data_IF_646737750368
#
_entry.id   IF_646737750368
#
_cell.length_a   1.000
_cell.length_b   1.000
_cell.length_c   1.000
_cell.angle_alpha   90.00
_cell.angle_beta   90.00
_cell.angle_gamma   90.00
#
_symmetry.space_group_name_H-M   'P 1'
#
loop_
_entity.id
_entity.type
_entity.pdbx_description
1 polymer ?
#
# COMPACT_ATOMS: atom_id res chain seq x y z
N UNK A 1 4.57 31.34 19.75
CA UNK A 1 3.78 32.22 20.03
C UNK A 1 4.39 34.15 19.57
N UNK A 2 4.77 34.10 18.43
CA UNK A 2 5.59 35.10 17.89
C UNK A 2 5.09 35.55 16.49
N UNK A 3 3.65 36.17 15.87
CA UNK A 3 3.59 36.95 15.17
C UNK A 3 3.06 37.95 15.19
N UNK A 4 3.01 38.71 16.47
CA UNK A 4 2.51 39.95 16.55
C UNK A 4 3.73 41.16 16.34
N UNK A 5 4.68 40.83 16.33
CA UNK A 5 5.65 42.04 16.22
C UNK A 5 6.25 42.86 15.02
N UNK A 6 6.08 41.88 13.73
CA UNK A 6 6.07 42.46 12.39
C UNK A 6 5.11 43.39 11.71
N UNK A 7 4.22 43.49 12.38
CA UNK A 7 2.91 44.69 12.15
C UNK A 7 3.39 45.80 12.65
N UNK A 8 3.75 45.76 14.17
CA UNK A 8 4.32 46.86 14.84
C UNK A 8 5.71 47.91 14.21
N UNK A 9 6.61 47.06 13.24
CA UNK A 9 7.35 47.80 12.80
C UNK A 9 6.92 48.41 11.93
N UNK A 10 6.26 48.24 10.68
CA UNK A 10 6.02 48.78 9.22
C UNK A 10 5.45 50.10 10.03
N UNK A 11 4.10 50.05 10.78
CA UNK A 11 3.78 51.39 11.40
C UNK A 11 4.85 52.18 12.04
N UNK A 12 5.50 52.01 12.80
CA UNK A 12 6.56 52.96 13.70
C UNK A 12 7.45 53.09 12.38
N UNK A 13 7.81 52.49 11.24
CA UNK A 13 8.73 53.24 10.48
C UNK A 13 7.79 54.22 9.78
N UNK A 14 6.61 54.12 9.32
CA UNK A 14 5.58 54.85 8.47
C UNK A 14 5.57 55.82 9.51
N UNK A 15 5.23 56.22 10.81
CA UNK A 15 5.24 56.90 11.37
C UNK A 15 6.17 58.31 11.90
N UNK A 16 7.36 57.55 12.18
CA UNK A 16 8.69 58.11 11.59
C UNK A 16 9.22 58.91 10.50
N UNK A 17 8.74 58.24 9.02
CA UNK A 17 8.84 59.25 8.13
C UNK A 17 7.80 60.22 8.29
N UNK A 18 6.57 60.26 8.87
CA UNK A 18 5.27 60.97 8.79
C UNK A 18 6.07 62.16 9.22
N UNK A 19 6.85 62.03 10.46
CA UNK A 19 7.15 63.21 11.42
C UNK A 19 8.09 64.01 11.08
N UNK A 20 9.24 63.37 9.79
CA UNK A 20 10.28 63.56 9.51
C UNK A 20 9.51 64.94 7.94
N UNK A 21 8.73 64.42 7.84
CA UNK A 21 8.44 64.59 6.26
C UNK A 21 7.49 66.48 6.43
N UNK A 22 6.63 66.08 8.12
CA UNK A 22 6.37 67.56 8.51
C UNK A 22 7.33 68.75 9.01
N UNK A 23 8.42 67.52 9.43
CA UNK A 23 9.58 68.62 10.29
C UNK A 23 10.21 69.55 8.87
N UNK A 24 10.20 68.96 7.61
CA UNK A 24 11.07 69.49 6.67
C UNK A 24 10.05 70.37 6.20
N UNK A 25 8.55 69.95 6.32
CA UNK A 25 7.86 71.20 5.56
C UNK A 25 7.76 72.74 6.40
N UNK A 26 7.89 72.47 8.05
CA UNK A 26 7.55 73.52 8.53
C UNK A 26 8.62 74.25 8.77
N UNK A 27 10.07 73.41 8.92
CA UNK A 27 11.41 74.49 8.92
C UNK A 27 11.19 74.69 7.17
N UNK A 28 10.52 76.15 6.54
CA UNK A 28 10.96 76.92 5.77
C UNK A 28 12.53 76.92 5.46
N UNK A 29 13.10 75.86 5.04
CA UNK A 29 14.35 75.73 4.32
C UNK A 29 14.19 76.15 2.90
N UNK A 30 14.69 78.06 3.22
CA UNK A 30 15.02 78.64 1.67
C UNK A 30 16.55 77.72 1.39
N UNK A 31 16.50 76.73 1.10
CA UNK A 31 17.62 75.93 0.04
C UNK A 31 17.15 76.49 -0.53
N UNK A 32 17.50 77.12 -2.07
CA UNK A 32 17.69 76.51 -3.16
C UNK A 32 17.89 74.88 -3.35
N UNK A 33 16.77 73.89 -3.71
CA UNK A 33 17.05 72.91 -4.13
C UNK A 33 17.41 73.52 -5.46
N UNK A 34 18.83 73.12 -5.76
CA UNK A 34 19.03 72.60 -7.09
C UNK A 34 19.06 71.41 -7.61
N UNK A 35 18.49 71.39 -8.44
CA UNK A 35 17.73 70.14 -9.15
C UNK A 35 18.26 69.00 -8.91
N UNK A 36 19.25 69.03 -8.85
CA UNK A 36 20.69 67.75 -8.37
C UNK A 36 19.96 66.58 -6.95
N UNK A 37 19.63 68.03 -5.97
CA UNK A 37 19.31 67.19 -5.22
C UNK A 37 18.02 66.79 -4.86
N UNK A 38 17.07 67.04 -5.08
CA UNK A 38 15.50 66.79 -5.36
C UNK A 38 15.64 65.61 -6.30
N UNK A 39 16.98 65.35 -7.37
CA UNK A 39 16.36 64.37 -8.55
C UNK A 39 17.69 62.93 -7.13
N UNK A 40 18.46 63.35 -6.89
CA UNK A 40 19.36 62.72 -5.25
C UNK A 40 18.01 62.33 -4.12
N UNK A 41 17.14 63.00 -3.47
CA UNK A 41 16.23 62.09 -3.24
C UNK A 41 14.91 61.12 -3.49
N UNK A 42 14.63 61.72 -5.22
CA UNK A 42 14.04 60.74 -5.53
C UNK A 42 14.47 59.34 -5.84
N UNK A 43 15.68 59.49 -6.50
CA UNK A 43 16.32 58.31 -6.88
C UNK A 43 16.28 57.70 -5.39
N UNK A 44 17.14 57.93 -4.10
CA UNK A 44 16.89 57.14 -3.33
C UNK A 44 15.30 56.57 -2.66
N UNK A 45 14.53 57.32 -2.89
CA UNK A 45 13.32 56.59 -2.50
C UNK A 45 12.71 55.22 -3.60
N UNK A 46 13.47 55.60 -4.50
CA UNK A 46 12.85 54.84 -5.70
C UNK A 46 13.83 53.39 -5.47
N UNK A 47 15.09 53.61 -5.34
CA UNK A 47 15.82 52.52 -4.63
C UNK A 47 15.71 51.74 -3.51
N UNK A 48 14.91 52.21 -2.81
CA UNK A 48 14.34 51.56 -1.45
C UNK A 48 13.19 51.00 -1.63
N UNK A 49 12.25 51.60 -2.33
CA UNK A 49 11.44 51.15 -2.93
C UNK A 49 11.59 49.60 -3.69
N UNK A 50 12.45 50.04 -4.79
CA UNK A 50 12.59 48.71 -5.51
C UNK A 50 13.30 47.63 -4.91
N UNK A 51 13.92 47.97 -3.60
CA UNK A 51 14.46 46.78 -3.00
C UNK A 51 13.68 46.18 -2.16
N UNK A 52 12.41 46.77 -1.49
CA UNK A 52 11.53 46.27 -0.89
C UNK A 52 10.47 45.58 -1.51
N UNK A 53 9.99 45.77 -2.91
CA UNK A 53 9.42 44.91 -3.54
C UNK A 53 10.07 44.09 -4.35
N UNK A 54 11.41 43.72 -4.71
CA UNK A 54 12.78 42.79 -4.84
C UNK A 54 12.34 42.13 -3.99
N UNK A 55 12.93 42.32 -2.62
CA UNK A 55 13.01 41.32 -1.24
C UNK A 55 12.07 40.37 -0.87
N UNK A 56 9.82 41.35 -0.87
CA UNK A 56 9.31 40.46 -0.61
C UNK A 56 8.91 39.47 -2.10
N UNK A 57 9.45 40.00 -3.43
CA UNK A 57 9.06 38.90 -4.45
C UNK A 57 9.88 37.25 -4.11
N UNK A 58 11.36 37.95 -3.75
CA UNK A 58 11.98 36.97 -3.69
C UNK A 58 11.57 36.44 -2.14
N UNK A 59 11.68 36.76 -1.15
CA UNK A 59 11.17 35.84 -0.38
C UNK A 59 9.96 35.39 -0.14
N UNK A 60 8.45 35.47 -1.05
CA UNK A 60 7.24 34.63 -0.98
C UNK A 60 7.48 33.67 -2.68
N UNK A 61 8.87 33.92 -3.10
CA UNK A 61 9.29 32.73 -4.32
C UNK A 61 10.26 32.19 -3.35
N UNK A 62 10.77 32.04 -2.64
CA UNK A 62 11.36 31.37 -1.63
C UNK A 62 10.64 29.93 -1.09
N UNK A 63 9.57 30.68 -0.10
CA UNK A 63 8.60 31.01 0.71
C UNK A 63 7.53 28.99 -0.20
N UNK A 64 7.20 29.96 -1.30
CA UNK A 64 6.80 29.11 -2.06
C UNK A 64 7.26 27.79 -2.91
N UNK A 65 8.29 27.88 -3.53
CA UNK A 65 9.67 26.76 -3.10
C UNK A 65 9.64 25.91 -2.35
N UNK A 66 9.93 26.59 -0.98
CA UNK A 66 9.40 25.33 -0.20
C UNK A 66 8.56 24.85 0.46
N UNK A 67 7.66 25.10 0.10
CA UNK A 67 6.60 24.77 0.35
C UNK A 67 5.84 23.60 -0.82
N UNK A 68 6.31 24.14 -2.44
CA UNK A 68 6.27 23.01 -3.08
C UNK A 68 6.75 21.80 -2.85
N UNK A 69 8.34 21.95 -2.32
CA UNK A 69 9.09 20.81 -1.95
C UNK A 69 8.68 19.93 -0.71
N UNK A 70 8.13 20.68 -0.38
CA UNK A 70 7.03 19.73 1.20
C UNK A 70 5.77 19.12 0.68
N UNK A 71 5.52 19.76 -0.11
CA UNK A 71 3.90 18.56 -1.14
C UNK A 71 4.63 17.98 -1.85
N UNK A 72 5.86 18.25 -2.43
CA UNK A 72 6.30 16.60 -3.17
C UNK A 72 6.97 15.86 -2.34
N UNK A 73 7.13 15.99 -1.07
CA UNK A 73 7.77 15.28 -0.41
C UNK A 73 6.35 14.32 0.21
N UNK A 74 5.33 15.19 0.55
CA UNK A 74 4.48 14.29 0.88
C UNK A 74 3.55 13.72 0.18
N UNK A 75 3.41 13.85 -1.16
CA UNK A 75 3.34 12.83 -2.32
C UNK A 75 3.93 11.92 -2.29
N UNK A 76 5.11 12.22 -2.66
CA UNK A 76 6.37 10.61 -2.56
C UNK A 76 5.72 9.94 -1.42
N UNK A 77 5.60 10.20 0.22
CA UNK A 77 5.66 9.28 1.07
C UNK A 77 3.88 8.61 0.91
N UNK A 78 2.97 9.57 0.42
CA UNK A 78 1.80 8.99 0.57
C UNK A 78 1.83 7.87 -0.50
N UNK A 79 2.71 8.30 -1.92
CA UNK A 79 2.72 6.96 -3.07
C UNK A 79 3.48 5.95 -2.27
N UNK A 80 4.34 6.05 -1.14
CA UNK A 80 4.76 4.88 -0.87
C UNK A 80 4.11 3.84 0.23
N UNK A 81 3.34 4.77 0.86
CA UNK A 81 2.42 4.38 1.90
C UNK A 81 1.47 3.46 1.32
N UNK A 82 1.02 3.96 -0.20
CA UNK A 82 -0.62 3.63 -0.62
C UNK A 82 0.31 1.85 -1.07
N UNK A 83 1.24 2.22 -2.08
CA UNK A 83 2.26 0.88 -1.99
C UNK A 83 2.25 -0.02 -1.26
N UNK A 84 2.72 0.52 -0.10
CA UNK A 84 3.24 -0.79 0.31
C UNK A 84 1.52 -1.38 2.02
N UNK A 85 0.57 -0.52 2.23
CA UNK A 85 -0.36 -1.14 2.14
C UNK A 85 -1.31 -1.82 1.13
N UNK A 86 -1.05 -1.70 0.26
CA UNK A 86 -1.57 -2.36 -0.99
C UNK A 86 -1.30 -3.88 -0.79
N UNK A 87 -0.07 -3.83 -0.43
CA UNK A 87 1.01 -5.32 -0.52
C UNK A 87 0.35 -5.95 0.83
N UNK A 88 0.69 -4.76 1.50
CA UNK A 88 0.15 -6.06 3.09
C UNK A 88 -1.27 -6.09 3.23
N UNK A 89 -1.82 -5.96 2.49
CA UNK A 89 -3.29 -5.80 2.56
C UNK A 89 -3.52 -7.66 1.48
N UNK A 90 -2.89 -7.75 0.07
CA UNK A 90 -2.91 -8.45 -0.60
C UNK A 90 -2.37 -9.96 0.58
N UNK A 91 -1.06 -9.37 0.73
CA UNK A 91 -0.48 -10.73 1.69
C UNK A 91 -1.66 -11.46 3.13
N UNK A 92 -2.28 -10.04 3.71
CA UNK A 92 -2.95 -10.47 4.72
C UNK A 92 -4.53 -11.38 4.10
N UNK A 93 -4.83 -10.72 3.10
CA UNK A 93 -6.01 -11.59 2.53
C UNK A 93 -6.08 -12.93 2.06
N UNK A 94 -4.47 -13.48 1.61
CA UNK A 94 -4.22 -14.42 1.35
C UNK A 94 -3.44 -15.07 2.91
N UNK A 95 -3.50 -14.62 3.49
CA UNK A 95 -3.19 -15.44 5.19
C UNK A 95 -4.65 -16.00 6.06
N UNK A 96 -5.52 -14.97 5.63
CA UNK A 96 -6.69 -15.29 5.89
C UNK A 96 -7.39 -16.33 5.16
N UNK A 97 -7.62 -16.77 3.74
CA UNK A 97 -7.99 -17.14 2.57
C UNK A 97 -7.45 -19.07 3.02
N UNK A 98 -5.91 -18.69 3.47
CA UNK A 98 -5.21 -19.91 3.87
C UNK A 98 -5.61 -20.67 5.16
N UNK A 99 -6.19 -19.73 5.97
CA UNK A 99 -6.34 -20.39 7.78
C UNK A 99 -7.81 -20.82 7.63
N UNK A 100 -8.63 -20.29 6.62
CA UNK A 100 -10.03 -20.14 6.76
C UNK A 100 -10.10 -21.93 6.25
N UNK A 101 -9.59 -21.53 4.70
CA UNK A 101 -9.57 -22.96 4.13
C UNK A 101 -9.04 -24.29 4.84
N UNK A 102 -7.74 -23.96 5.39
CA UNK A 102 -7.23 -25.06 5.97
C UNK A 102 -7.94 -25.71 7.18
N UNK A 103 -8.60 -24.82 8.47
CA UNK A 103 -9.37 -24.61 8.82
C UNK A 103 -10.68 -26.00 8.87
N UNK A 104 -11.50 -25.14 7.44
CA UNK A 104 -12.64 -25.89 6.35
C UNK A 104 -12.12 -27.30 6.57
N UNK A 105 -10.80 -27.38 5.61
CA UNK A 105 -10.67 -28.99 5.58
C UNK A 105 -10.51 -29.84 6.79
N UNK A 106 -9.79 -29.22 8.03
CA UNK A 106 -9.83 -30.17 8.78
C UNK A 106 -11.11 -30.17 9.47
N UNK A 107 -12.02 -29.55 9.61
CA UNK A 107 -13.36 -29.59 10.06
C UNK A 107 -14.12 -30.85 9.45
N UNK A 108 -13.96 -30.80 8.13
CA UNK A 108 -14.77 -31.58 6.91
C UNK A 108 -13.96 -32.79 7.01
N UNK A 109 -12.57 -32.94 7.22
CA UNK A 109 -12.03 -33.95 7.25
C UNK A 109 -13.09 -35.08 8.70
N UNK A 110 -12.77 -34.28 9.57
CA UNK A 110 -13.95 -34.76 11.42
C UNK A 110 -15.61 -35.57 10.45
N UNK A 111 -15.85 -34.27 9.89
CA UNK A 111 -17.13 -34.23 9.60
C UNK A 111 -17.39 -35.60 8.05
N UNK A 112 -16.67 -35.74 7.97
CA UNK A 112 -16.72 -37.17 6.73
C UNK A 112 -16.61 -36.92 5.33
N UNK A 113 -16.44 -35.93 4.62
CA UNK A 113 -16.96 -35.61 3.34
C UNK A 113 -15.43 -35.63 3.01
N UNK A 114 -14.94 -36.33 2.67
CA UNK A 114 -13.01 -36.61 2.60
C UNK A 114 -13.11 -35.58 0.67
N UNK A 115 -13.84 -35.45 0.03
CA UNK A 115 -13.51 -35.00 -1.40
C UNK A 115 -13.67 -33.13 -1.07
N UNK A 116 -14.89 -32.92 -0.11
CA UNK A 116 -14.68 -31.37 0.14
C UNK A 116 -13.40 -30.82 1.01
N UNK A 117 -12.95 -31.90 1.73
CA UNK A 117 -12.10 -31.78 2.89
C UNK A 117 -10.62 -31.39 1.57
N UNK A 118 -10.69 -32.21 0.23
CA UNK A 118 -9.41 -32.44 -0.39
C UNK A 118 -9.41 -31.03 -1.25
N UNK A 119 -10.63 -30.31 -1.52
CA UNK A 119 -10.71 -29.40 -2.14
C UNK A 119 -10.68 -27.82 -1.63
N UNK A 120 -10.77 -27.47 -0.22
CA UNK A 120 -10.34 -26.79 0.90
C UNK A 120 -8.71 -27.48 0.85
N UNK A 121 -8.07 -28.19 1.48
CA UNK A 121 -6.98 -28.21 1.21
C UNK A 121 -6.08 -28.11 0.13
N UNK A 122 -6.74 -27.81 -0.87
CA UNK A 122 -5.96 -27.46 -2.28
C UNK A 122 -5.89 -26.13 -2.34
N UNK A 123 -7.01 -25.48 -1.96
CA UNK A 123 -6.91 -24.00 -1.96
C UNK A 123 -6.45 -23.27 -0.66
N UNK A 124 -6.04 -24.10 0.72
CA UNK A 124 -5.25 -23.64 1.37
C UNK A 124 -3.78 -23.69 0.67
N UNK A 125 -3.48 -24.96 0.05
CA UNK A 125 -2.18 -25.08 -0.47
C UNK A 125 -1.96 -24.02 -1.45
N UNK A 126 -3.24 -23.83 -2.44
CA UNK A 126 -2.49 -22.46 -3.48
C UNK A 126 -2.44 -20.97 -2.84
N UNK A 127 -2.91 -21.00 -1.95
CA UNK A 127 -2.46 -20.22 -1.10
C UNK A 127 -1.56 -19.83 0.14
N UNK A 128 -1.07 -21.15 0.37
CA UNK A 128 0.08 -21.29 0.95
C UNK A 128 1.80 -21.10 0.35
N UNK A 129 1.62 -21.56 -0.98
CA UNK A 129 2.18 -21.76 -1.99
C UNK A 129 2.51 -19.53 -2.87
N UNK A 130 1.43 -19.14 -3.00
CA UNK A 130 1.42 -17.83 -3.02
C UNK A 130 2.34 -17.06 -2.04
N UNK A 131 1.79 -17.33 -1.01
CA UNK A 131 2.52 -16.99 0.25
C UNK A 131 3.87 -17.31 0.66
N UNK A 132 4.50 -18.26 -0.32
CA UNK A 132 5.90 -18.75 -0.33
C UNK A 132 6.26 -18.86 1.40
N UNK A 133 5.43 -19.83 2.13
CA UNK A 133 5.38 -20.60 3.26
C UNK A 133 5.99 -21.39 3.79
N UNK A 134 6.72 -22.30 3.85
CA UNK A 134 7.15 -23.41 4.17
C UNK A 134 6.12 -24.32 5.32
N UNK A 135 5.84 -23.61 6.06
CA UNK A 135 5.86 -23.85 7.16
C UNK A 135 4.20 -24.25 6.92
N UNK A 136 3.56 -23.27 6.21
CA UNK A 136 2.14 -23.58 5.86
C UNK A 136 1.98 -24.23 5.00
N UNK A 137 2.73 -24.50 3.72
CA UNK A 137 2.78 -25.35 2.80
C UNK A 137 3.22 -27.29 3.17
N UNK A 138 4.08 -27.25 3.98
CA UNK A 138 3.99 -28.51 4.98
C UNK A 138 3.06 -28.80 5.89
N UNK A 139 1.93 -27.84 6.51
CA UNK A 139 1.12 -28.02 7.45
C UNK A 139 -0.19 -28.66 6.55
N UNK A 140 -0.32 -28.22 5.53
CA UNK A 140 -1.97 -28.66 4.74
C UNK A 140 -1.10 -29.78 4.21
N UNK A 141 -0.26 -30.13 3.03
CA UNK A 141 0.16 -31.11 2.73
C UNK A 141 0.31 -32.58 4.14
N UNK A 142 0.71 -32.25 4.90
CA UNK A 142 0.73 -33.78 6.11
C UNK A 142 -0.98 -33.84 6.63
N UNK A 143 -1.40 -32.71 5.92
CA UNK A 143 -3.38 -32.89 6.32
C UNK A 143 -3.48 -33.68 5.38
N UNK A 144 -3.21 -33.30 4.14
CA UNK A 144 -3.42 -34.23 2.69
C UNK A 144 -3.10 -35.50 2.83
N UNK A 145 -1.86 -35.50 3.29
CA UNK A 145 -1.38 -37.04 3.52
C UNK A 145 -2.27 -38.23 4.41
N UNK A 146 -2.56 -37.34 5.28
CA UNK A 146 -3.56 -38.16 6.94
C UNK A 146 -5.27 -37.92 6.04
N UNK A 147 -5.44 -37.04 5.28
CA UNK A 147 -6.49 -37.72 4.15
C UNK A 147 -6.52 -38.83 3.33
N UNK A 148 -5.69 -38.75 2.42
CA UNK A 148 -4.99 -39.71 1.62
C UNK A 148 -5.30 -41.02 2.47
N UNK A 149 -4.54 -41.31 3.36
CA UNK A 149 -4.39 -42.52 4.54
C UNK A 149 -5.81 -42.74 4.89
N UNK A 150 -6.58 -41.94 4.66
CA UNK A 150 -8.10 -42.42 5.50
C UNK A 150 -8.89 -42.60 4.28
N UNK A 151 -8.97 -41.93 3.10
CA UNK A 151 -9.19 -42.73 2.12
C UNK A 151 -9.10 -44.04 1.59
N UNK A 152 -7.56 -44.57 1.72
CA UNK A 152 -7.07 -45.40 1.68
C UNK A 152 -7.58 -46.85 2.48
N UNK A 153 -7.53 -46.31 3.49
CA UNK A 153 -8.35 -46.96 4.18
C UNK A 153 -9.76 -47.82 4.57
N UNK A 154 -10.57 -46.73 3.78
CA UNK A 154 -12.29 -46.86 3.96
C UNK A 154 -12.39 -45.99 2.59
N UNK A 155 -12.50 -46.56 1.81
CA UNK A 155 -13.32 -46.12 0.69
C UNK A 155 -14.44 -45.59 0.63
N UNK A 156 -14.69 -43.97 0.34
CA UNK A 156 -15.61 -43.29 0.35
C UNK A 156 -16.45 -43.61 -0.74
N UNK A 157 -18.03 -43.42 -0.69
CA UNK A 157 -18.93 -44.60 -1.21
C UNK A 157 -20.33 -43.17 -2.00
N UNK A 158 -19.50 -41.96 -1.74
CA UNK A 158 -20.22 -40.72 -2.30
C UNK A 158 -19.61 -39.85 -2.72
N UNK A 159 -19.60 -38.90 -3.82
CA UNK A 159 -18.82 -38.25 -4.38
C UNK A 159 -19.54 -36.86 -3.95
N UNK A 160 -19.18 -35.97 -3.56
CA UNK A 160 -19.67 -34.46 -3.47
C UNK A 160 -20.12 -34.10 -5.04
N UNK A 161 -21.49 -33.34 -5.53
CA UNK A 161 -21.78 -33.40 -6.78
C UNK A 161 -20.82 -32.54 -7.05
N UNK A 162 -20.11 -31.38 -6.96
CA UNK A 162 -19.04 -30.67 -7.67
C UNK A 162 -17.27 -30.98 -7.37
N UNK A 163 -17.34 -32.03 -7.28
CA UNK A 163 -15.74 -32.43 -7.25
C UNK A 163 -15.46 -32.67 -9.20
N UNK A 164 -14.26 -31.55 -8.85
CA UNK A 164 -13.71 -31.47 -10.25
C UNK A 164 -12.13 -32.11 -10.79
N UNK A 165 -11.67 -33.05 -11.00
CA UNK A 165 -10.62 -33.65 -10.45
C UNK A 165 -9.64 -32.83 -11.35
N UNK A 166 -9.58 -32.31 -12.58
CA UNK A 166 -8.93 -31.35 -13.27
C UNK A 166 -8.57 -30.35 -12.80
N UNK A 167 -9.04 -29.81 -11.83
CA UNK A 167 -8.51 -28.44 -10.83
C UNK A 167 -7.55 -28.67 -10.14
N UNK A 168 -7.43 -30.07 -9.35
CA UNK A 168 -6.31 -30.29 -9.09
C UNK A 168 -4.77 -30.84 -9.56
N UNK A 169 -4.88 -31.03 -11.04
CA UNK A 169 -3.99 -31.52 -11.67
C UNK A 169 -2.59 -30.80 -11.35
N UNK A 170 -1.42 -31.73 -10.88
CA UNK A 170 0.17 -30.62 -10.73
C UNK A 170 0.48 -29.53 -11.38
N UNK A 171 0.22 -29.60 -12.67
CA UNK A 171 0.45 -29.02 -13.43
C UNK A 171 -0.03 -27.27 -13.45
N UNK A 172 -1.08 -27.43 -12.41
CA UNK A 172 -1.78 -26.04 -12.00
C UNK A 172 -0.95 -25.36 -11.02
N UNK A 173 -0.16 -26.15 -9.73
CA UNK A 173 0.49 -25.62 -8.96
C UNK A 173 2.08 -25.21 -9.83
N UNK A 174 2.57 -25.50 -10.67
CA UNK A 174 3.65 -25.47 -11.56
C UNK A 174 4.25 -24.27 -11.74
N UNK A 175 3.08 -23.16 -11.92
CA UNK A 175 3.59 -21.47 -11.44
C UNK A 175 3.90 -20.88 -10.31
N UNK A 176 4.15 -21.53 -9.37
CA UNK A 176 4.64 -21.24 -8.17
C UNK A 176 6.03 -21.53 -7.64
N UNK A 177 6.88 -20.58 -6.87
CA UNK A 177 7.92 -21.17 -6.80
C UNK A 177 8.41 -22.03 -6.03
N UNK A 178 7.49 -22.50 -4.76
CA UNK A 178 7.73 -23.18 -3.95
C UNK A 178 7.42 -24.74 -4.53
N UNK A 179 6.87 -24.74 -5.54
CA UNK A 179 6.19 -25.90 -5.85
C UNK A 179 7.44 -27.00 -6.47
N UNK A 180 7.98 -26.82 -7.10
CA UNK A 180 9.61 -28.05 -7.36
C UNK A 180 9.84 -28.18 -5.99
N UNK A 181 9.87 -27.62 -4.63
CA UNK A 181 9.83 -28.45 -3.67
C UNK A 181 8.75 -29.50 -3.26
N UNK A 182 7.50 -29.64 -3.49
CA UNK A 182 7.03 -30.59 -2.95
C UNK A 182 5.90 -31.46 -4.23
N UNK A 183 6.77 -31.29 -5.54
CA UNK A 183 6.19 -31.90 -6.57
C UNK A 183 5.45 -33.54 -6.69
N UNK A 184 7.03 -34.22 -5.86
CA UNK A 184 6.60 -35.69 -6.17
C UNK A 184 5.62 -35.75 -4.85
N UNK A 185 5.83 -35.05 -3.82
CA UNK A 185 4.37 -35.23 -2.77
C UNK A 185 3.23 -35.51 -3.04
N UNK A 186 3.12 -33.99 -3.73
CA UNK A 186 1.83 -33.60 -4.20
C UNK A 186 1.41 -34.75 -5.64
N UNK A 187 1.83 -35.03 -6.02
CA UNK A 187 1.67 -36.03 -7.22
C UNK A 187 1.21 -37.41 -6.90
N UNK A 188 2.03 -37.74 -5.57
CA UNK A 188 1.60 -38.82 -4.81
C UNK A 188 0.01 -38.99 -4.36
N UNK A 189 -0.36 -37.73 -3.67
CA UNK A 189 -1.88 -37.47 -3.46
C UNK A 189 -2.63 -37.12 -4.24
N UNK A 190 -2.44 -36.57 -5.12
CA UNK A 190 -3.63 -35.97 -6.25
C UNK A 190 -3.66 -37.49 -7.39
N UNK A 191 -2.74 -38.52 -7.53
CA UNK A 191 -2.98 -39.75 -7.98
C UNK A 191 -3.92 -40.33 -7.05
N UNK A 192 -3.53 -40.43 -5.40
CA UNK A 192 -4.44 -41.42 -4.51
C UNK A 192 -5.69 -40.58 -4.92
N UNK A 193 -6.34 -39.12 -4.70
CA UNK A 193 -7.64 -38.73 -5.01
C UNK A 193 -8.33 -39.16 -6.25
N UNK A 194 -7.13 -38.98 -7.47
CA UNK A 194 -7.97 -39.19 -8.91
C UNK A 194 -8.35 -41.21 -8.63
N UNK A 195 -7.60 -41.86 -8.27
CA UNK A 195 -7.98 -43.42 -7.81
C UNK A 195 -9.29 -43.45 -6.96
N UNK A 196 -9.42 -43.03 -5.99
CA UNK A 196 -10.59 -43.03 -5.02
C UNK A 196 -11.73 -41.77 -5.97
N UNK A 197 -11.53 -40.92 -6.36
CA UNK A 197 -12.83 -40.36 -7.29
C UNK A 197 -13.13 -41.09 -8.52
N UNK A 198 -12.62 -41.52 -9.16
CA UNK A 198 -12.47 -42.87 -9.87
C UNK A 198 -13.65 -43.95 -9.96
N UNK A 199 -13.49 -44.80 -8.79
CA UNK A 199 -13.71 -45.98 -7.96
C UNK A 199 -15.21 -45.45 -7.98
N UNK A 200 -15.76 -44.35 -6.87
CA UNK A 200 -16.65 -43.51 -6.69
C UNK A 200 -17.54 -43.44 -7.99
N UNK A 201 -17.17 -42.59 -9.02
CA UNK A 201 -18.06 -42.60 -10.34
C UNK A 201 -18.51 -43.99 -11.01
N UNK A 202 -17.22 -45.03 -10.54
CA UNK A 202 -17.77 -46.30 -11.47
C UNK A 202 -18.99 -47.16 -10.55
N UNK A 203 -18.61 -46.46 -9.34
CA UNK A 203 -19.74 -47.42 -7.99
C UNK A 203 -21.23 -46.37 -8.68
N UNK A 204 -21.14 -45.35 -8.62
CA UNK A 204 -22.54 -44.68 -8.98
C UNK A 204 -23.20 -45.06 -10.50
N UNK A 205 -22.57 -45.41 -11.31
CA UNK A 205 -22.75 -45.91 -12.68
C UNK A 205 -23.87 -47.07 -12.42
N UNK A 206 -22.91 -48.01 -11.66
CA UNK A 206 -23.36 -49.47 -11.54
C UNK A 206 -24.45 -49.72 -10.70
N UNK A 207 -24.71 -48.50 -10.18
CA UNK A 207 -25.94 -48.55 -9.15
C UNK A 207 -27.13 -47.87 -9.36
N UNK A 208 -27.75 -47.65 -10.97
CA UNK A 208 -28.39 -47.21 -11.75
C UNK A 208 -28.64 -47.87 -12.67
#
# INVERSE_FOLDING_TARGET
>A
MNKSHNHNIVSWIALVLSIIACIITWVRVDVYFTNDTFVGIMAGFMGACATIVVGAQIYNSIETSRKIKELESLQTQINSDIKYLKEEREKSLHMTKYGLNHSLGISTCISGNKFYAYDAFFTALEEALILDNTTYINGVLNNIEVLCNKIKSKSEKVVAKVFIIEKYNPKNLSKYNSYKLIETRYEEYYETIKEAYEKCIKQSQTAS
#
